data_IF_364957842304
#
_entry.id   IF_364957842304
#
_cell.length_a   1.000
_cell.length_b   1.000
_cell.length_c   1.000
_cell.angle_alpha   90.00
_cell.angle_beta   90.00
_cell.angle_gamma   90.00
#
_symmetry.space_group_name_H-M   'P 1'
#
loop_
_entity.id
_entity.type
_entity.pdbx_description
1 polymer ?
#
# COMPACT_ATOMS: atom_id res chain seq x y z
N UNK A 1 -18.75 -40.39 29.20
CA UNK A 1 -18.17 -40.88 28.79
C UNK A 1 -18.19 -40.40 26.76
N UNK A 2 -19.58 -40.91 26.50
CA UNK A 2 -19.92 -40.03 25.11
C UNK A 2 -20.05 -38.56 25.23
N UNK A 3 -20.61 -37.90 26.13
CA UNK A 3 -20.82 -36.70 25.83
C UNK A 3 -19.79 -35.80 26.23
N UNK A 4 -18.52 -36.60 26.83
CA UNK A 4 -16.86 -35.33 27.04
C UNK A 4 -16.09 -36.11 26.00
N UNK A 5 -16.50 -37.25 25.35
CA UNK A 5 -16.14 -37.22 23.97
C UNK A 5 -16.28 -36.08 23.04
N UNK A 6 -17.32 -35.68 22.65
CA UNK A 6 -18.34 -35.10 21.98
C UNK A 6 -17.56 -33.97 22.34
N UNK A 7 -17.70 -33.23 23.52
CA UNK A 7 -17.43 -32.05 24.21
C UNK A 7 -15.94 -31.65 23.43
N UNK A 8 -15.15 -32.69 23.85
CA UNK A 8 -13.49 -32.53 23.89
C UNK A 8 -13.49 -32.15 21.98
N UNK A 9 -13.73 -33.03 21.06
CA UNK A 9 -14.55 -32.89 19.66
C UNK A 9 -14.80 -31.27 19.44
N UNK A 10 -15.45 -31.32 20.11
CA UNK A 10 -16.21 -30.03 19.97
C UNK A 10 -15.55 -28.51 20.00
N UNK A 11 -14.55 -28.87 20.75
CA UNK A 11 -13.53 -27.73 21.50
C UNK A 11 -12.43 -27.93 20.55
N UNK A 12 -11.80 -29.29 19.91
CA UNK A 12 -10.73 -29.22 19.11
C UNK A 12 -11.00 -28.39 17.86
N UNK A 13 -12.64 -28.65 17.19
CA UNK A 13 -12.80 -28.41 15.64
C UNK A 13 -13.02 -26.21 15.79
N UNK A 14 -13.61 -26.36 17.39
CA UNK A 14 -13.59 -24.86 17.42
C UNK A 14 -12.09 -24.05 17.69
N UNK A 15 -10.74 -24.59 18.25
CA UNK A 15 -9.88 -24.24 18.47
C UNK A 15 -9.25 -24.42 17.01
N UNK A 16 -9.20 -25.45 15.98
CA UNK A 16 -8.78 -25.32 14.69
C UNK A 16 -9.46 -24.42 13.67
N UNK A 17 -11.14 -24.39 13.65
CA UNK A 17 -11.39 -23.34 12.99
C UNK A 17 -10.93 -21.60 13.63
N UNK A 18 -11.02 -21.94 14.60
CA UNK A 18 -10.20 -20.24 15.27
C UNK A 18 -8.45 -20.25 14.94
N UNK A 19 -7.59 -21.08 15.02
CA UNK A 19 -6.50 -21.10 14.53
C UNK A 19 -6.30 -21.38 13.00
N UNK A 20 -7.25 -21.33 12.00
CA UNK A 20 -7.37 -21.41 10.78
C UNK A 20 -7.70 -20.01 10.36
N UNK A 21 -8.54 -18.98 11.24
CA UNK A 21 -9.24 -17.55 10.68
C UNK A 21 -8.60 -15.95 11.05
N UNK A 22 -7.72 -17.15 12.15
CA UNK A 22 -6.83 -15.78 12.49
C UNK A 22 -5.51 -15.70 12.43
N UNK A 23 -4.82 -14.93 11.84
CA UNK A 23 -3.71 -14.92 11.34
C UNK A 23 -2.74 -14.80 12.13
N UNK A 24 -2.46 -15.69 13.64
CA UNK A 24 -1.88 -15.19 14.60
C UNK A 24 0.06 -15.57 14.06
N UNK A 25 0.79 -15.95 13.18
CA UNK A 25 1.57 -15.94 12.38
C UNK A 25 2.42 -14.18 11.91
N UNK A 26 1.26 -14.08 11.20
CA UNK A 26 1.60 -12.39 10.24
C UNK A 26 1.36 -11.26 11.74
N UNK A 27 0.43 -11.60 12.72
CA UNK A 27 0.24 -10.77 13.90
C UNK A 27 1.83 -10.87 14.50
N UNK A 28 2.85 -12.03 15.12
CA UNK A 28 3.49 -12.08 15.73
C UNK A 28 4.67 -10.94 14.48
N UNK A 29 4.76 -11.57 13.67
CA UNK A 29 5.86 -10.52 12.31
C UNK A 29 5.43 -9.37 12.43
N UNK A 30 4.05 -8.83 12.63
CA UNK A 30 3.91 -7.66 12.42
C UNK A 30 4.78 -6.71 14.02
N UNK A 31 4.51 -7.57 14.98
CA UNK A 31 4.52 -7.16 16.34
C UNK A 31 6.39 -6.57 16.71
N UNK A 32 6.91 -7.47 16.19
CA UNK A 32 8.60 -7.61 15.79
C UNK A 32 9.02 -7.11 15.00
N UNK A 33 8.41 -6.60 14.23
CA UNK A 33 8.90 -5.27 13.12
C UNK A 33 8.07 -3.54 13.41
N UNK A 34 7.68 -3.64 14.64
CA UNK A 34 7.65 -2.66 15.13
C UNK A 34 6.05 -1.91 14.45
N UNK A 35 5.24 -2.56 14.11
CA UNK A 35 3.98 -2.47 13.58
C UNK A 35 2.72 -2.68 14.60
N UNK A 36 2.23 -1.70 15.20
CA UNK A 36 1.58 -2.26 15.87
C UNK A 36 -0.23 -2.28 15.48
N UNK A 37 -0.49 -3.28 15.03
CA UNK A 37 -1.62 -4.31 14.66
C UNK A 37 -2.59 -4.77 15.24
N UNK A 38 -3.55 -4.59 15.93
CA UNK A 38 -4.02 -5.64 16.68
C UNK A 38 -4.50 -7.11 16.12
N UNK A 39 -4.46 -8.19 16.92
CA UNK A 39 -5.12 -9.29 16.31
C UNK A 39 -6.63 -9.07 15.84
N UNK A 40 -7.53 -8.32 16.56
CA UNK A 40 -8.95 -8.45 16.35
C UNK A 40 -8.72 -7.41 14.63
N UNK A 41 -8.07 -6.81 14.50
CA UNK A 41 -8.09 -5.52 13.23
C UNK A 41 -7.74 -6.77 11.96
N UNK A 42 -6.61 -7.85 12.37
CA UNK A 42 -6.42 -8.63 11.30
C UNK A 42 -7.47 -9.44 10.47
N UNK A 43 -8.20 -9.89 11.58
CA UNK A 43 -9.34 -10.56 11.96
C UNK A 43 -10.49 -10.27 10.97
N UNK A 44 -10.56 -8.94 11.59
CA UNK A 44 -11.84 -8.05 10.62
C UNK A 44 -11.10 -7.65 9.09
N UNK A 45 -9.96 -7.08 8.87
CA UNK A 45 -9.81 -7.04 7.49
C UNK A 45 -10.13 -8.67 6.97
N UNK A 46 -9.96 -9.98 7.14
CA UNK A 46 -10.03 -10.81 6.72
C UNK A 46 -11.60 -11.07 6.41
N UNK A 47 -12.48 -10.90 7.38
CA UNK A 47 -14.01 -10.88 7.16
C UNK A 47 -14.25 -9.59 6.06
N UNK A 48 -13.74 -8.40 5.99
CA UNK A 48 -13.82 -7.60 4.95
C UNK A 48 -13.25 -8.28 3.39
N UNK A 49 -12.98 -9.16 3.40
CA UNK A 49 -12.22 -9.81 1.93
C UNK A 49 -11.09 -9.21 1.94
N UNK A 50 -10.15 -8.20 2.56
CA UNK A 50 -8.95 -7.48 2.54
C UNK A 50 -7.67 -8.76 2.81
N UNK A 51 -6.78 -8.84 2.11
CA UNK A 51 -5.41 -10.12 2.15
C UNK A 51 -4.25 -9.57 3.50
N UNK A 52 -5.08 -9.54 4.79
CA UNK A 52 -3.90 -9.11 5.91
C UNK A 52 -2.63 -9.17 5.81
N UNK A 53 -2.19 -9.84 4.57
CA UNK A 53 -0.88 -10.30 4.49
C UNK A 53 -0.42 -9.17 3.42
N UNK A 54 -1.11 -8.90 2.80
CA UNK A 54 -0.74 -7.42 1.85
C UNK A 54 -0.92 -6.26 2.58
N UNK A 55 -1.53 -5.79 3.58
CA UNK A 55 -1.27 -4.86 4.59
C UNK A 55 -0.14 -5.01 5.11
N UNK A 56 0.06 -5.81 5.81
CA UNK A 56 0.48 -5.82 6.34
C UNK A 56 2.05 -6.22 6.20
N UNK A 57 2.60 -6.99 5.28
CA UNK A 57 3.77 -6.69 5.03
C UNK A 57 3.77 -5.69 4.30
N UNK A 58 3.27 -4.74 3.27
CA UNK A 58 2.99 -3.17 2.94
C UNK A 58 3.60 -2.33 4.13
N UNK A 59 2.78 -1.98 5.47
CA UNK A 59 3.21 -2.03 6.58
C UNK A 59 4.60 -2.17 6.85
N UNK A 60 5.30 -2.93 7.31
CA UNK A 60 6.59 -3.75 7.69
C UNK A 60 7.54 -3.11 6.78
N UNK A 61 7.40 -2.86 5.62
CA UNK A 61 7.95 -2.66 4.46
C UNK A 61 8.31 -1.35 4.69
N UNK A 62 6.95 -0.56 5.14
CA UNK A 62 7.27 1.35 5.67
C UNK A 62 7.64 1.52 6.39
N UNK A 63 7.66 1.05 7.85
CA UNK A 63 8.18 1.08 8.60
C UNK A 63 9.83 0.66 8.87
N UNK A 64 9.88 -0.56 8.33
CA UNK A 64 11.77 -0.66 7.88
C UNK A 64 12.29 0.50 7.52
N UNK A 65 11.41 0.90 6.41
CA UNK A 65 12.35 1.94 5.41
C UNK A 65 12.10 3.41 6.29
N UNK A 66 11.32 3.28 7.01
CA UNK A 66 11.37 4.41 8.10
C UNK A 66 10.38 6.23 7.45
N UNK A 67 9.34 5.09 6.82
CA UNK A 67 8.62 6.52 5.97
C UNK A 67 7.66 7.23 6.95
N UNK A 68 7.83 8.37 7.38
CA UNK A 68 6.81 9.31 7.39
C UNK A 68 5.92 10.12 7.04
N UNK A 69 4.30 9.96 7.08
CA UNK A 69 3.89 10.20 6.35
C UNK A 69 3.28 11.39 6.09
N UNK A 70 3.18 12.57 5.65
CA UNK A 70 3.22 13.70 5.76
C UNK A 70 1.70 13.82 5.71
N UNK A 71 0.94 14.35 5.79
CA UNK A 71 -0.20 14.44 5.40
C UNK A 71 -0.99 16.19 5.24
N UNK A 72 -1.10 16.41 4.09
CA UNK A 72 -1.70 17.94 3.63
C UNK A 72 -2.43 18.71 4.81
N UNK A 73 -2.94 18.69 5.76
CA UNK A 73 -3.58 19.28 7.03
C UNK A 73 -3.29 19.69 8.04
N UNK A 74 -1.98 18.70 8.61
CA UNK A 74 -1.29 18.76 9.96
C UNK A 74 0.08 18.65 9.71
N UNK A 75 1.16 19.56 10.06
CA UNK A 75 2.66 19.87 9.90
C UNK A 75 3.28 18.76 10.75
N UNK A 76 2.16 17.80 11.18
CA UNK A 76 2.71 16.75 12.07
C UNK A 76 3.10 15.17 11.16
N UNK A 77 4.10 14.45 11.06
CA UNK A 77 4.22 13.58 10.23
C UNK A 77 3.52 12.21 11.11
N UNK A 78 2.72 11.97 10.38
CA UNK A 78 1.86 10.53 11.14
C UNK A 78 2.54 9.13 10.42
N UNK A 79 2.32 8.49 11.49
CA UNK A 79 3.07 6.97 10.74
C UNK A 79 1.45 6.09 10.64
N UNK A 80 2.03 5.85 8.47
CA UNK A 80 0.94 4.96 8.31
C UNK A 80 0.20 4.18 9.20
N UNK A 81 -0.94 4.17 8.88
CA UNK A 81 -2.14 2.66 9.53
C UNK A 81 -2.28 1.86 8.79
N UNK A 82 -2.78 0.73 9.32
CA UNK A 82 -3.82 -0.34 8.63
C UNK A 82 -5.23 0.12 8.02
N UNK A 83 -5.67 1.16 8.65
CA UNK A 83 -6.71 1.31 7.93
C UNK A 83 -6.76 2.31 6.95
N UNK A 84 -5.54 3.24 6.67
CA UNK A 84 -5.23 3.61 5.65
C UNK A 84 -5.00 3.29 4.37
N UNK A 85 -4.34 1.35 4.28
CA UNK A 85 -3.89 0.59 3.62
C UNK A 85 -4.81 -0.23 3.26
N UNK A 86 -6.17 -0.36 4.02
CA UNK A 86 -7.15 -1.33 3.90
C UNK A 86 -8.11 -0.59 2.89
N UNK A 87 -8.32 0.78 3.21
CA UNK A 87 -8.96 1.75 2.27
C UNK A 87 -9.16 1.63 1.19
N UNK A 88 -7.10 2.03 0.61
CA UNK A 88 -7.19 2.11 -0.57
C UNK A 88 -7.35 0.24 -0.78
N UNK A 89 -6.83 -0.62 -0.53
CA UNK A 89 -6.90 -1.57 -1.33
C UNK A 89 -8.74 -2.21 -1.58
N UNK A 90 -9.47 -1.82 -0.47
CA UNK A 90 -11.24 -1.71 -0.59
C UNK A 90 -11.52 -0.78 -2.16
N UNK A 91 -10.81 0.13 -2.38
CA UNK A 91 -11.05 1.12 -3.59
C UNK A 91 -10.36 0.38 -4.57
N UNK A 92 -9.89 -1.04 -5.21
CA UNK A 92 -9.02 -1.65 -6.02
C UNK A 92 -7.56 -1.17 -6.31
N UNK A 93 -6.75 -0.30 -5.38
CA UNK A 93 -5.18 0.06 -5.40
C UNK A 93 -4.72 -0.88 -5.22
N UNK A 94 -3.64 -0.50 -5.64
CA UNK A 94 -2.31 -1.46 -5.40
C UNK A 94 -1.43 -0.76 -4.15
N UNK A 95 -2.09 -1.69 -3.13
CA UNK A 95 -1.28 -1.02 -1.87
C UNK A 95 0.62 -1.02 -2.07
N UNK A 96 0.93 -2.73 -2.17
CA UNK A 96 2.56 -2.89 -2.21
C UNK A 96 2.82 -1.49 -2.96
N UNK A 97 2.89 -1.47 -4.51
CA UNK A 97 3.12 -0.01 -5.43
C UNK A 97 3.23 1.13 -4.54
N UNK A 98 2.29 1.52 -3.91
CA UNK A 98 2.13 3.07 -3.61
C UNK A 98 3.29 2.73 -2.24
N UNK A 99 3.32 2.11 -1.75
CA UNK A 99 4.56 2.04 -0.44
C UNK A 99 5.62 2.18 -1.47
N UNK A 100 5.99 0.95 -2.58
CA UNK A 100 7.49 1.02 -3.13
C UNK A 100 7.84 2.81 -2.99
N UNK A 101 6.53 3.13 -4.30
CA UNK A 101 6.63 4.70 -5.01
C UNK A 101 7.12 5.89 -3.62
N UNK A 102 6.23 5.37 -2.52
CA UNK A 102 6.70 6.78 -1.32
C UNK A 102 7.82 6.22 -0.61
N UNK A 103 8.02 5.24 -0.40
CA UNK A 103 9.73 5.08 -0.17
C UNK A 103 10.45 5.51 -0.96
N UNK A 104 10.71 5.20 -1.84
CA UNK A 104 11.64 6.05 -3.71
C UNK A 104 11.32 7.51 -3.21
N UNK A 105 10.24 7.73 -3.04
CA UNK A 105 10.11 9.40 -3.77
C UNK A 105 10.80 10.00 -2.06
N UNK A 106 11.01 9.58 -0.32
CA UNK A 106 11.46 9.94 0.26
C UNK A 106 12.84 9.69 0.38
N UNK A 107 13.44 8.75 -0.15
CA UNK A 107 14.51 8.57 -0.33
C UNK A 107 15.23 9.75 -2.05
N UNK A 108 14.09 9.73 -2.87
CA UNK A 108 14.87 10.98 -3.61
C UNK A 108 14.58 12.47 -3.09
N UNK A 109 14.03 12.54 -1.58
CA UNK A 109 13.73 13.80 -1.48
C UNK A 109 12.81 14.91 -2.02
N UNK A 110 11.76 13.65 -2.71
CA UNK A 110 10.90 13.89 -3.08
C UNK A 110 9.50 14.46 -2.52
N UNK A 111 8.54 15.36 -2.75
CA UNK A 111 7.53 15.61 -2.22
C UNK A 111 6.60 14.83 -2.38
N UNK A 112 5.85 13.81 -1.51
CA UNK A 112 4.67 13.28 -2.63
C UNK A 112 3.79 12.56 -1.09
N UNK A 113 2.57 13.00 -1.04
CA UNK A 113 1.63 12.79 0.17
C UNK A 113 1.52 11.22 0.04
N UNK A 114 0.70 10.56 0.65
CA UNK A 114 0.20 9.90 1.11
C UNK A 114 -1.36 9.79 -0.26
N UNK A 115 -1.80 10.89 0.06
CA UNK A 115 -3.23 11.04 -0.67
C UNK A 115 -3.08 11.24 -2.10
N UNK A 116 -2.08 11.83 -2.51
CA UNK A 116 -1.50 11.92 -3.92
C UNK A 116 -1.32 10.69 -4.76
N UNK A 117 -0.39 9.46 -3.74
CA UNK A 117 0.25 8.47 -4.23
C UNK A 117 -0.91 7.74 -4.52
N UNK A 118 -1.62 7.55 -3.85
CA UNK A 118 -2.88 7.13 -3.84
C UNK A 118 -4.21 7.35 -4.66
N UNK A 119 -4.17 8.52 -4.96
CA UNK A 119 -4.96 9.39 -5.96
C UNK A 119 -4.72 8.62 -7.19
N UNK A 120 -2.72 8.79 -7.80
CA UNK A 120 -2.49 8.76 -8.66
C UNK A 120 -2.78 7.67 -9.00
N UNK A 121 -2.49 6.29 -8.38
CA UNK A 121 -2.60 4.67 -8.39
C UNK A 121 -4.47 4.36 -8.76
N UNK A 122 -5.25 4.83 -8.00
CA UNK A 122 -6.38 4.48 -8.34
C UNK A 122 -7.08 5.55 -9.93
N UNK A 123 -6.20 6.47 -10.20
CA UNK A 123 -6.10 6.80 -11.27
C UNK A 123 -5.72 6.16 -12.52
N UNK A 124 -4.94 4.64 -12.55
CA UNK A 124 -5.18 3.63 -13.07
C UNK A 124 -3.19 4.22 -13.75
N UNK A 125 -2.54 5.29 -12.66
CA UNK A 125 -1.06 5.10 -13.36
C UNK A 125 -0.34 4.94 -12.46
N UNK A 126 1.20 4.52 -12.86
CA UNK A 126 1.93 4.13 -12.04
C UNK A 126 2.53 5.12 -11.44
N UNK A 127 2.52 5.12 -10.03
CA UNK A 127 2.48 5.78 -8.82
C UNK A 127 4.90 5.86 -9.11
N UNK A 128 5.43 4.58 -9.10
CA UNK A 128 6.46 4.39 -9.16
C UNK A 128 7.07 5.28 -10.36
N UNK A 129 6.56 5.00 -11.83
CA UNK A 129 7.21 5.15 -12.80
C UNK A 129 6.88 6.95 -12.87
N UNK A 130 5.47 7.99 -12.61
CA UNK A 130 5.69 9.07 -11.56
C UNK A 130 6.94 9.59 -10.96
N UNK A 131 7.19 8.95 -9.69
CA UNK A 131 8.34 9.35 -9.10
C UNK A 131 9.79 9.42 -9.82
N UNK A 132 10.10 8.30 -10.54
CA UNK A 132 11.27 8.10 -11.70
C UNK A 132 11.12 9.25 -12.42
N UNK A 133 10.09 9.71 -13.12
CA UNK A 133 10.32 10.44 -14.04
C UNK A 133 10.55 11.99 -13.48
N UNK A 134 10.26 12.37 -12.00
CA UNK A 134 10.47 13.24 -11.57
C UNK A 134 12.00 13.71 -11.22
N UNK A 135 12.81 12.20 -11.46
CA UNK A 135 13.97 12.50 -10.73
C UNK A 135 14.90 12.10 -12.07
N UNK A 136 14.40 11.63 -13.02
CA UNK A 136 15.46 11.04 -14.51
C UNK A 136 14.31 11.28 -15.43
N UNK A 137 14.52 12.33 -16.08
CA UNK A 137 13.70 13.77 -17.40
C UNK A 137 13.74 12.73 -18.57
N UNK A 138 12.30 12.25 -18.49
CA UNK A 138 12.50 11.47 -19.95
C UNK A 138 12.21 11.97 -21.09
N UNK A 139 13.01 11.70 -21.97
CA UNK A 139 13.27 12.87 -23.07
C UNK A 139 12.44 12.35 -24.70
N UNK A 140 11.32 12.87 -24.92
CA UNK A 140 10.27 12.38 -25.46
C UNK A 140 10.42 13.21 -26.89
N UNK A 141 11.15 12.39 -27.82
CA UNK A 141 11.23 12.68 -29.34
C UNK A 141 9.74 13.09 -29.79
N UNK A 142 9.39 13.91 -29.70
CA UNK A 142 8.29 14.43 -30.87
C UNK A 142 8.82 14.31 -32.26
N UNK A 143 7.98 14.01 -33.47
CA UNK A 143 8.33 13.43 -34.43
C UNK A 143 8.50 15.37 -35.23
N UNK A 144 8.67 15.73 -35.79
CA UNK A 144 9.54 17.07 -36.73
C UNK A 144 8.37 17.47 -37.25
N UNK A 145 7.15 18.36 -36.66
CA UNK A 145 6.39 18.59 -37.51
C UNK A 145 6.74 19.75 -38.15
N UNK A 146 7.02 19.53 -39.90
CA UNK A 146 7.14 20.71 -40.20
C UNK A 146 5.77 21.50 -40.76
N UNK A 147 6.12 22.59 -40.72
CA UNK A 147 5.04 23.53 -40.44
C UNK A 147 5.42 24.58 -41.70
N UNK A 148 4.59 24.66 -42.87
CA UNK A 148 4.95 25.28 -43.92
C UNK A 148 4.21 26.95 -43.57
N UNK A 149 4.44 28.19 -43.25
CA UNK A 149 3.96 29.48 -42.51
C UNK A 149 3.68 29.89 -44.72
N UNK A 150 2.69 30.50 -44.28
CA UNK A 150 1.63 31.16 -45.65
C UNK A 150 3.16 32.05 -46.82
N UNK A 151 4.08 32.64 -46.46
CA UNK A 151 5.33 33.01 -46.50
C UNK A 151 6.20 32.14 -47.22
N UNK A 152 5.57 30.90 -47.28
CA UNK A 152 6.54 29.99 -47.75
C UNK A 152 7.95 28.85 -46.82
N UNK A 153 8.17 29.51 -46.08
CA UNK A 153 9.18 29.65 -45.31
C UNK A 153 8.54 27.81 -44.33
N UNK A 154 9.88 26.80 -44.28
CA UNK A 154 9.58 25.69 -43.42
C UNK A 154 10.24 25.90 -41.97
N UNK A 155 9.72 25.71 -41.14
CA UNK A 155 9.78 25.79 -39.62
C UNK A 155 9.75 24.61 -39.06
N UNK A 156 11.41 23.88 -38.89
CA UNK A 156 12.24 22.62 -38.77
C UNK A 156 11.57 22.37 -37.27
#
# INVERSE_FOLDING_TARGET
>A
MLLTALLILGITILVFIFLYFVPVNLWITAQFSGVKTGLLELVFMRVRRVPPSVVVNSLITATKAGLAIKDDVESSARVLKAPDLETHYLAGGNVPQVITALISAEKANIELTFKQATAIDLAGRDVFEAVTMSVTPKVINTPSVAAVAADGIQLI
#
